data_IF_804140491392
#
_entry.id   IF_804140491392
#
_cell.length_a   1.000
_cell.length_b   1.000
_cell.length_c   1.000
_cell.angle_alpha   90.00
_cell.angle_beta   90.00
_cell.angle_gamma   90.00
#
_symmetry.space_group_name_H-M   'P 1'
#
loop_
_entity.id
_entity.type
_entity.pdbx_description
1 polymer ?
#
# COMPACT_ATOMS: atom_id res chain seq x y z
N UNK A 1 -7.01 27.23 6.67
CA UNK A 1 -6.21 26.39 8.43
C UNK A 1 -4.78 25.61 7.85
N UNK A 2 -3.98 25.51 8.95
CA UNK A 2 -2.46 25.26 8.97
C UNK A 2 -2.45 24.28 8.90
N UNK A 3 -2.43 23.11 7.40
CA UNK A 3 -1.89 21.64 7.44
C UNK A 3 -0.59 21.00 7.97
N UNK A 4 -0.09 20.04 8.87
CA UNK A 4 0.84 19.53 8.72
C UNK A 4 1.46 18.84 7.35
N UNK A 5 2.64 18.51 6.69
CA UNK A 5 2.84 17.66 5.64
C UNK A 5 2.31 16.58 5.72
N UNK A 6 2.19 16.00 6.45
CA UNK A 6 1.39 14.59 6.41
C UNK A 6 0.16 14.82 5.99
N UNK A 7 -0.71 15.94 6.89
CA UNK A 7 -2.10 15.78 5.86
C UNK A 7 -2.09 16.45 4.60
N UNK A 8 -0.98 17.75 4.34
CA UNK A 8 -0.73 17.79 2.46
C UNK A 8 -0.90 16.36 2.16
N UNK A 9 0.07 15.52 2.27
CA UNK A 9 0.14 14.64 1.69
C UNK A 9 -0.95 13.65 1.58
N UNK A 10 -1.29 13.58 2.73
CA UNK A 10 -2.95 12.46 2.73
C UNK A 10 -4.19 13.40 1.60
N UNK A 11 -3.93 14.35 2.01
CA UNK A 11 -4.91 15.53 1.23
C UNK A 11 -4.79 15.17 -0.42
N UNK A 12 -3.33 15.41 -0.95
CA UNK A 12 -3.11 14.80 -2.33
C UNK A 12 -3.14 14.02 -3.11
N UNK A 13 -3.31 12.73 -2.31
CA UNK A 13 -4.04 11.16 -2.46
C UNK A 13 -5.06 10.95 -2.26
N UNK A 14 -6.16 11.78 -1.79
CA UNK A 14 -8.00 11.24 -1.30
C UNK A 14 -8.48 12.90 -2.56
N UNK A 15 -9.42 12.20 -2.63
CA UNK A 15 -10.69 13.29 -3.30
C UNK A 15 -11.68 13.88 -1.89
N UNK A 16 -11.19 13.19 -0.75
CA UNK A 16 -11.99 13.76 0.69
C UNK A 16 -10.95 15.07 0.98
N UNK A 17 -12.10 15.63 1.70
CA UNK A 17 -11.08 16.48 2.38
C UNK A 17 -10.54 16.36 3.99
N UNK A 18 -9.34 16.74 3.82
CA UNK A 18 -8.37 16.53 4.88
C UNK A 18 -8.40 17.36 6.10
N UNK A 19 -9.33 17.59 7.24
CA UNK A 19 -9.91 18.76 7.97
C UNK A 19 -8.61 18.94 9.12
N UNK A 20 -8.47 17.10 9.78
CA UNK A 20 -8.09 17.54 11.10
C UNK A 20 -7.43 15.90 11.71
N UNK A 21 -6.72 15.84 12.63
CA UNK A 21 -6.09 14.59 12.85
C UNK A 21 -7.17 13.71 13.52
N UNK A 22 -7.05 12.76 13.59
CA UNK A 22 -8.00 11.64 13.82
C UNK A 22 -9.02 11.31 12.77
N UNK A 23 -9.36 11.95 12.12
CA UNK A 23 -10.07 11.93 10.70
C UNK A 23 -10.00 11.01 10.11
N UNK A 24 -10.43 9.78 9.69
CA UNK A 24 -10.00 8.57 8.49
C UNK A 24 -10.73 8.90 7.40
N UNK A 25 -9.31 9.03 6.19
CA UNK A 25 -9.75 9.18 4.97
C UNK A 25 -9.51 8.29 4.16
N UNK A 26 -9.90 7.77 3.16
CA UNK A 26 -9.50 6.51 2.18
C UNK A 26 -8.75 6.88 0.75
N UNK A 27 -7.39 6.97 1.03
CA UNK A 27 -6.46 7.06 -0.15
C UNK A 27 -6.27 6.27 -0.73
N UNK A 28 -5.86 7.24 -2.25
CA UNK A 28 -5.01 6.23 -3.49
C UNK A 28 -3.78 5.69 -2.66
N UNK A 29 -3.34 4.27 -3.41
CA UNK A 29 -1.82 4.06 -2.87
C UNK A 29 -1.43 4.10 -4.64
N UNK A 30 0.20 5.08 -4.02
CA UNK A 30 0.75 5.30 -5.05
C UNK A 30 1.60 4.53 -5.76
N UNK A 31 2.04 3.58 -4.84
CA UNK A 31 3.13 1.91 -4.61
C UNK A 31 2.94 1.00 -3.33
N UNK A 32 2.96 0.11 -4.10
CA UNK A 32 2.58 -0.89 -2.67
C UNK A 32 3.97 -1.52 -2.63
N UNK A 33 4.53 -2.18 -1.44
CA UNK A 33 5.78 -3.06 -1.80
C UNK A 33 5.56 -4.65 -0.67
N UNK A 34 6.05 -5.41 -1.18
CA UNK A 34 5.45 -6.88 -0.26
C UNK A 34 7.51 -7.55 -0.31
N UNK A 35 7.58 -8.02 0.49
CA UNK A 35 8.76 -9.24 0.38
C UNK A 35 8.21 -10.46 -0.01
N UNK A 36 9.82 -11.15 0.52
CA UNK A 36 9.70 -12.77 0.25
C UNK A 36 8.67 -13.27 1.56
N UNK A 37 8.95 -12.83 2.43
CA UNK A 37 8.19 -13.14 3.90
C UNK A 37 6.64 -12.48 4.04
N UNK A 38 6.35 -11.38 3.19
CA UNK A 38 5.12 -11.06 3.42
C UNK A 38 4.26 -11.47 1.72
N UNK A 39 4.93 -11.09 1.28
CA UNK A 39 3.90 -11.08 0.23
C UNK A 39 3.35 -12.42 -0.14
N UNK A 40 3.69 -13.79 0.11
CA UNK A 40 3.06 -15.50 0.05
C UNK A 40 1.54 -15.07 0.96
N UNK A 41 1.90 -14.35 2.06
CA UNK A 41 0.74 -14.24 3.27
C UNK A 41 -0.33 -13.21 2.70
N UNK A 42 0.30 -12.42 2.04
CA UNK A 42 -0.81 -10.99 1.04
C UNK A 42 -1.44 -11.50 0.52
N UNK A 43 -0.64 -12.16 -1.18
CA UNK A 43 -1.48 -12.88 -1.93
C UNK A 43 -2.51 -14.03 -1.66
N UNK A 44 -2.35 -14.69 -0.57
CA UNK A 44 -3.11 -16.01 0.27
C UNK A 44 -4.42 -15.05 0.63
N UNK A 45 -4.17 -14.08 1.24
CA UNK A 45 -5.44 -13.06 2.04
C UNK A 45 -6.11 -11.95 0.45
N UNK A 46 -5.38 -11.76 -0.34
CA UNK A 46 -5.86 -11.40 -1.82
C UNK A 46 -6.54 -12.26 -2.19
N UNK A 47 -6.41 -13.16 -2.71
CA UNK A 47 -7.09 -14.57 -2.96
C UNK A 47 -8.69 -14.64 -2.13
N UNK A 48 -8.20 -15.03 -1.02
CA UNK A 48 -9.27 -15.40 0.10
C UNK A 48 -10.39 -13.81 -0.25
N UNK A 49 -9.95 -13.02 -0.63
CA UNK A 49 -11.10 -11.74 -0.37
C UNK A 49 -11.71 -11.59 -1.66
N UNK A 50 -11.34 -12.58 -2.66
CA UNK A 50 -12.03 -13.01 -4.44
C UNK A 50 -11.24 -12.06 -5.46
N UNK A 51 -10.24 -11.13 -5.01
CA UNK A 51 -9.60 -10.56 -6.19
C UNK A 51 -9.28 -11.39 -7.10
N UNK A 52 -9.11 -11.59 -8.02
CA UNK A 52 -8.76 -12.11 -9.16
C UNK A 52 -7.05 -11.22 -9.52
N UNK A 53 -7.06 -9.98 -10.05
CA UNK A 53 -6.13 -9.02 -10.32
C UNK A 53 -5.93 -7.66 -9.53
N UNK A 54 -4.76 -7.04 -9.21
CA UNK A 54 -3.61 -5.94 -8.69
C UNK A 54 -4.75 -4.43 -9.10
N UNK A 55 -4.50 -3.55 -8.54
CA UNK A 55 -4.97 -2.70 -8.96
C UNK A 55 -4.14 -1.85 -10.17
N UNK A 56 -3.19 -2.26 -9.89
CA UNK A 56 -2.14 -1.94 -10.94
C UNK A 56 -0.93 -2.26 -10.66
N UNK A 57 -0.25 -2.81 -11.65
CA UNK A 57 1.13 -4.08 -11.71
C UNK A 57 2.26 -2.96 -11.71
N UNK A 58 2.15 -1.79 -11.97
CA UNK A 58 3.38 -1.22 -11.97
C UNK A 58 3.50 -0.34 -10.97
N UNK A 59 2.47 -0.18 -9.97
CA UNK A 59 2.47 0.44 -8.33
C UNK A 59 2.62 -0.88 -7.63
N UNK A 60 2.75 -2.14 -8.13
CA UNK A 60 3.32 -3.24 -6.83
C UNK A 60 4.75 -3.93 -6.97
N UNK A 61 5.70 -3.42 -5.84
CA UNK A 61 6.80 -3.91 -5.95
C UNK A 61 6.78 -5.18 -4.71
N UNK A 62 7.30 -6.34 -5.99
CA UNK A 62 7.88 -7.65 -5.37
C UNK A 62 9.40 -7.52 -4.71
N UNK A 63 9.79 -7.64 -3.79
CA UNK A 63 11.72 -7.19 -3.41
C UNK A 63 11.49 -8.65 -2.63
N UNK A 64 12.70 -9.50 -2.98
CA UNK A 64 12.98 -10.49 -2.67
C UNK A 64 14.54 -10.71 -2.17
N UNK A 65 14.79 -9.87 -0.80
CA UNK A 65 15.95 -9.52 -0.31
C UNK A 65 15.68 -10.53 1.22
N UNK A 66 14.52 -10.97 1.81
CA UNK A 66 15.18 -12.31 3.22
C UNK A 66 16.17 -13.11 3.15
N UNK A 67 15.94 -13.53 1.90
CA UNK A 67 16.24 -15.01 1.58
C UNK A 67 17.49 -14.95 0.34
N UNK A 68 18.21 -13.73 0.65
CA UNK A 68 18.96 -13.92 -0.87
C UNK A 68 20.41 -13.79 -0.05
N UNK A 69 21.42 -14.50 -1.05
CA UNK A 69 21.30 -15.79 -1.75
C UNK A 69 20.09 -16.66 -1.12
N UNK A 70 19.32 -17.51 -1.91
CA UNK A 70 18.57 -18.66 -1.35
C UNK A 70 19.33 -19.56 -1.29
N UNK A 71 19.65 -20.01 -0.22
CA UNK A 71 19.89 -21.65 0.09
C UNK A 71 19.05 -22.46 -0.51
N UNK A 72 18.04 -22.81 -1.20
CA UNK A 72 16.88 -23.80 -1.82
C UNK A 72 17.06 -22.94 -2.97
#
# INVERSE_FOLDING_TARGET
MRHTLAQKILQLHTSEEVKEAGQIVQCEMSMVLANDITAPLAIKSFRAMGASQVFDKDKVALVMDHFTPNKD
#
